data_IF_064604850613
#
_entry.id   IF_064604850613
#
_cell.length_a   1.000
_cell.length_b   1.000
_cell.length_c   1.000
_cell.angle_alpha   90.00
_cell.angle_beta   90.00
_cell.angle_gamma   90.00
#
_symmetry.space_group_name_H-M   'P 1'
#
loop_
_entity.id
_entity.type
_entity.pdbx_description
1 polymer ?
#
# COMPACT_ATOMS: atom_id res chain seq x y z
N UNK A 1 -1.74 -11.90 13.99
CA UNK A 1 -2.03 -12.40 15.42
C UNK A 1 -3.09 -11.44 15.13
N UNK A 2 -4.43 -12.11 14.98
CA UNK A 2 -6.09 -11.41 14.67
C UNK A 2 -6.59 -11.47 16.09
N UNK A 3 -5.71 -10.07 17.01
CA UNK A 3 -6.73 -10.36 17.92
C UNK A 3 -6.96 -9.13 18.85
N UNK A 4 -7.09 -7.59 17.87
CA UNK A 4 -7.29 -6.60 18.31
C UNK A 4 -8.09 -5.34 17.58
N UNK A 5 -8.84 -5.94 16.77
CA UNK A 5 -10.42 -5.35 15.90
C UNK A 5 -11.60 -6.13 16.58
N UNK A 6 -11.44 -7.54 16.67
CA UNK A 6 -12.43 -8.12 17.22
C UNK A 6 -12.91 -8.11 18.59
N UNK A 7 -12.38 -6.25 19.31
CA UNK A 7 -12.79 -5.94 20.43
C UNK A 7 -13.89 -5.16 20.64
N UNK A 8 -14.20 -4.45 19.76
CA UNK A 8 -15.54 -3.41 19.73
C UNK A 8 -16.59 -4.45 18.69
N UNK A 9 -16.62 -4.78 17.50
CA UNK A 9 -18.04 -5.96 17.07
C UNK A 9 -18.45 -6.58 17.45
N UNK A 10 -17.58 -7.76 18.75
CA UNK A 10 -18.25 -8.77 19.62
C UNK A 10 -18.89 -7.77 21.28
N UNK A 11 -18.29 -6.69 21.15
CA UNK A 11 -18.79 -5.88 22.13
C UNK A 11 -20.36 -5.76 21.87
N UNK A 12 -20.83 -5.84 20.48
CA UNK A 12 -22.53 -5.14 20.20
C UNK A 12 -23.17 -6.36 20.27
N UNK A 13 -22.39 -7.51 19.86
CA UNK A 13 -23.35 -8.91 19.69
C UNK A 13 -23.36 -9.06 21.52
N UNK A 14 -22.89 -9.20 22.30
CA UNK A 14 -22.52 -9.76 23.34
C UNK A 14 -23.35 -9.15 24.83
N UNK A 15 -23.57 -7.68 24.14
CA UNK A 15 -24.65 -6.54 24.68
C UNK A 15 -26.36 -6.45 24.49
N UNK A 16 -26.60 -7.34 23.16
CA UNK A 16 -28.00 -7.49 22.94
C UNK A 16 -28.43 -8.84 23.08
N UNK A 17 -29.71 -9.58 23.93
CA UNK A 17 -30.05 -10.42 23.66
C UNK A 17 -30.08 -11.51 22.48
N UNK A 18 -30.06 -10.64 21.70
CA UNK A 18 -30.43 -11.40 20.12
C UNK A 18 -30.10 -10.18 19.34
N UNK A 19 -29.19 -10.81 17.93
CA UNK A 19 -29.13 -9.62 16.69
C UNK A 19 -30.01 -10.39 15.60
N UNK A 20 -31.12 -9.43 15.53
CA UNK A 20 -31.92 -10.01 14.33
C UNK A 20 -31.72 -9.44 12.82
N UNK A 21 -32.04 -11.17 11.85
CA UNK A 21 -31.72 -10.66 10.64
C UNK A 21 -33.14 -9.51 10.21
N UNK A 22 -32.90 -9.37 8.50
CA UNK A 22 -34.16 -8.31 7.86
C UNK A 22 -35.57 -9.23 7.94
N UNK A 23 -35.33 -10.39 8.52
CA UNK A 23 -36.68 -10.94 8.53
C UNK A 23 -36.86 -11.47 9.59
N UNK A 24 -37.12 -10.93 11.20
CA UNK A 24 -37.02 -10.78 12.43
C UNK A 24 -36.84 -12.65 12.98
N UNK A 25 -35.99 -12.85 12.28
CA UNK A 25 -34.88 -13.97 12.62
C UNK A 25 -33.62 -14.35 13.48
N UNK A 26 -33.35 -14.74 14.44
CA UNK A 26 -31.91 -14.88 14.89
C UNK A 26 -30.90 -14.93 13.66
N UNK A 27 -29.71 -14.29 14.11
CA UNK A 27 -28.75 -13.82 13.06
C UNK A 27 -27.96 -15.23 13.74
N UNK A 28 -27.50 -16.01 12.85
CA UNK A 28 -26.94 -17.14 13.19
C UNK A 28 -25.01 -16.48 13.04
N UNK A 29 -24.08 -16.68 13.74
CA UNK A 29 -22.76 -16.37 13.90
C UNK A 29 -21.83 -16.46 12.63
N UNK A 30 -22.65 -17.50 11.67
CA UNK A 30 -21.94 -17.63 10.07
C UNK A 30 -22.57 -16.22 9.49
N UNK A 31 -23.85 -16.30 9.61
CA UNK A 31 -24.51 -15.30 8.76
C UNK A 31 -23.46 -13.84 9.61
N UNK A 32 -23.61 -13.34 10.28
CA UNK A 32 -22.72 -11.99 11.25
C UNK A 32 -21.13 -12.13 9.83
N UNK A 33 -20.31 -13.19 10.52
CA UNK A 33 -19.26 -13.26 9.31
C UNK A 33 -19.42 -13.27 8.02
N UNK A 34 -20.08 -13.81 7.64
CA UNK A 34 -20.46 -13.53 6.23
C UNK A 34 -20.85 -12.00 5.63
N UNK A 35 -21.72 -11.61 6.37
CA UNK A 35 -21.97 -9.44 6.44
C UNK A 35 -20.89 -9.39 6.79
N UNK A 36 -19.97 -9.16 7.86
CA UNK A 36 -18.59 -8.93 7.98
C UNK A 36 -17.66 -8.80 6.63
N UNK A 37 -17.19 -9.63 6.30
CA UNK A 37 -16.54 -10.01 5.39
C UNK A 37 -17.03 -9.84 3.96
N UNK A 38 -18.26 -9.28 3.85
CA UNK A 38 -19.20 -8.72 2.33
C UNK A 38 -18.29 -7.35 2.58
N UNK A 39 -18.57 -6.74 4.34
CA UNK A 39 -18.30 -5.28 4.34
C UNK A 39 -16.95 -4.76 4.15
N UNK A 40 -15.84 -6.11 4.39
CA UNK A 40 -14.73 -5.54 4.51
C UNK A 40 -14.04 -5.64 3.06
N UNK A 41 -15.08 -6.53 1.99
CA UNK A 41 -14.44 -6.73 0.26
C UNK A 41 -15.22 -5.59 -0.14
N UNK A 42 -16.32 -4.88 0.17
CA UNK A 42 -16.95 -3.59 -0.42
C UNK A 42 -15.64 -2.68 0.14
N UNK A 43 -15.52 -2.26 1.69
CA UNK A 43 -14.16 -1.36 1.87
C UNK A 43 -13.05 -1.90 0.94
N UNK A 44 -12.61 -2.57 0.93
CA UNK A 44 -11.18 -3.08 -0.07
C UNK A 44 -11.45 -2.31 -1.65
N UNK A 45 -12.61 -2.94 -1.89
CA UNK A 45 -12.78 -2.47 -3.34
C UNK A 45 -12.50 -0.97 -3.24
N UNK A 46 -13.43 -0.75 -2.38
CA UNK A 46 -13.17 1.23 -2.50
C UNK A 46 -12.28 1.80 -2.20
N UNK A 47 -11.56 0.86 -1.67
CA UNK A 47 -10.02 1.65 -1.52
C UNK A 47 -9.26 1.37 -2.18
N UNK A 48 -9.24 0.06 -2.71
CA UNK A 48 -8.45 -0.15 -4.55
C UNK A 48 -8.74 1.02 -5.60
N UNK A 49 -10.02 1.31 -5.94
CA UNK A 49 -10.33 2.69 -6.68
C UNK A 49 -9.96 3.63 -6.24
N UNK A 50 -9.19 4.27 -5.00
CA UNK A 50 -9.31 5.29 -4.96
C UNK A 50 -7.57 5.49 -5.53
N UNK A 51 -6.90 4.52 -5.39
CA UNK A 51 -5.89 4.03 -5.91
C UNK A 51 -5.19 5.35 -7.75
N UNK A 52 -4.08 5.47 -7.85
CA UNK A 52 -3.91 5.49 -9.30
C UNK A 52 -3.99 4.71 -10.12
N UNK A 53 -4.40 4.73 -11.20
CA UNK A 53 -4.65 3.15 -12.07
C UNK A 53 -3.47 2.51 -12.16
N UNK A 54 -1.70 2.77 -12.31
CA UNK A 54 -1.26 2.30 -12.51
C UNK A 54 -0.98 1.39 -10.90
N UNK A 55 -0.93 1.78 -10.38
CA UNK A 55 -1.02 1.08 -8.74
C UNK A 55 -2.78 0.00 -8.30
N UNK A 56 -3.65 0.30 -9.24
CA UNK A 56 -4.55 -0.47 -9.47
C UNK A 56 -4.42 -1.76 -10.02
N UNK A 57 -3.40 -1.71 -11.33
CA UNK A 57 -3.32 -2.31 -12.47
C UNK A 57 -2.00 -3.41 -11.45
N UNK A 58 -1.34 -2.55 -11.06
CA UNK A 58 -0.18 -3.08 -9.92
C UNK A 58 -0.69 -4.68 -8.89
N UNK A 59 -1.56 -3.70 -7.95
CA UNK A 59 -2.57 -4.54 -7.42
C UNK A 59 -3.30 -5.80 -7.36
N UNK A 60 -3.80 -5.68 -8.87
CA UNK A 60 -4.54 -6.48 -9.37
C UNK A 60 -3.47 -7.67 -9.90
N UNK A 61 -2.41 -7.06 -10.51
CA UNK A 61 -1.84 -8.09 -10.63
C UNK A 61 -0.57 -8.96 -9.59
N UNK A 62 -0.61 -7.75 -8.30
CA UNK A 62 0.24 -8.88 -7.11
C UNK A 62 -0.72 -10.08 -6.68
N UNK A 63 -2.14 -9.38 -5.91
CA UNK A 63 -2.72 -10.16 -5.71
C UNK A 63 -3.30 -11.81 -6.70
N UNK A 64 -2.63 -11.87 -7.94
CA UNK A 64 -3.12 -13.28 -9.14
C UNK A 64 -1.80 -13.97 -8.92
N UNK A 65 -0.36 -13.19 -9.19
CA UNK A 65 0.63 -13.64 -9.30
C UNK A 65 2.36 -13.13 -8.65
N UNK A 66 1.58 -12.40 -7.79
CA UNK A 66 2.98 -11.74 -6.65
C UNK A 66 3.66 -11.10 -7.50
N UNK A 67 4.82 -11.24 -7.45
CA UNK A 67 6.39 -11.23 -7.99
C UNK A 67 6.39 -11.62 -9.40
N UNK A 68 5.70 -12.68 -9.80
CA UNK A 68 5.84 -13.86 -11.07
C UNK A 68 5.98 -13.59 -12.23
N UNK A 69 6.70 -13.62 -12.97
CA UNK A 69 7.11 -13.17 -14.04
C UNK A 69 5.81 -13.86 -15.36
N UNK A 70 4.77 -13.17 -16.01
CA UNK A 70 4.01 -13.88 -16.61
C UNK A 70 3.88 -13.33 -18.13
N UNK A 71 2.84 -14.36 -18.84
CA UNK A 71 2.81 -13.42 -20.41
C UNK A 71 2.42 -12.35 -20.54
N UNK A 72 2.95 -11.19 -21.55
CA UNK A 72 2.27 -9.96 -21.62
C UNK A 72 0.63 -9.25 -21.63
N UNK A 73 0.15 -10.78 -22.10
CA UNK A 73 -1.15 -10.79 -22.41
C UNK A 73 -2.24 -10.41 -20.84
N UNK A 74 -1.44 -11.18 -20.08
CA UNK A 74 -2.01 -10.90 -18.47
C UNK A 74 -2.07 -9.61 -18.28
N UNK A 75 -0.99 -8.91 -18.62
CA UNK A 75 -0.86 -7.67 -18.13
C UNK A 75 -1.98 -5.93 -19.38
N UNK A 76 -1.64 -6.37 -20.23
CA UNK A 76 -2.85 -5.59 -21.61
C UNK A 76 -4.14 -6.05 -21.10
N UNK A 77 -4.84 -7.29 -20.42
CA UNK A 77 -5.75 -7.39 -19.74
C UNK A 77 -6.36 -6.77 -18.60
N UNK A 78 -5.52 -6.51 -17.97
CA UNK A 78 -5.58 -5.85 -16.05
C UNK A 78 -5.61 -4.36 -16.62
N UNK A 79 -4.52 -4.08 -17.70
CA UNK A 79 -4.47 -2.44 -18.20
C UNK A 79 -5.97 -2.43 -18.68
N UNK A 80 -6.66 -3.03 -19.67
CA UNK A 80 -7.62 -2.58 -20.44
C UNK A 80 -8.55 -3.11 -19.41
N UNK A 81 -9.04 -3.13 -18.38
CA UNK A 81 -9.60 -3.48 -17.30
C UNK A 81 -10.07 -1.99 -16.68
N UNK A 82 -8.41 -1.48 -16.89
CA UNK A 82 -7.85 -0.08 -15.60
C UNK A 82 -8.41 1.57 -16.68
N UNK A 83 -8.53 0.95 -17.87
CA UNK A 83 -8.43 1.84 -19.08
C UNK A 83 -7.14 3.04 -18.92
N UNK A 84 -5.93 1.79 -19.06
CA UNK A 84 -4.65 2.60 -19.12
C UNK A 84 -3.77 1.96 -20.02
N UNK A 85 -3.32 2.43 -20.91
CA UNK A 85 -1.94 1.48 -21.72
C UNK A 85 -1.02 1.21 -21.00
N UNK A 86 -0.39 -0.20 -21.43
CA UNK A 86 0.81 -0.50 -20.74
C UNK A 86 1.92 0.28 -20.95
N UNK A 87 1.88 1.15 -21.89
CA UNK A 87 3.39 1.90 -22.13
C UNK A 87 3.55 2.69 -20.74
N UNK A 88 2.87 3.41 -20.21
CA UNK A 88 1.90 3.76 -18.78
C UNK A 88 2.63 3.16 -17.84
N UNK A 89 2.51 1.67 -17.43
CA UNK A 89 3.02 1.05 -16.55
C UNK A 89 4.47 0.93 -16.23
N UNK A 90 5.19 0.82 -17.89
CA UNK A 90 6.58 0.58 -17.97
C UNK A 90 7.14 1.85 -17.78
N UNK A 91 6.64 3.22 -18.37
CA UNK A 91 7.60 4.40 -18.21
C UNK A 91 7.38 4.77 -17.12
N UNK A 92 6.52 4.48 -15.53
CA UNK A 92 6.25 4.69 -14.56
C UNK A 92 7.10 3.23 -13.66
N UNK A 93 7.76 2.14 -14.20
CA UNK A 93 8.57 1.50 -13.78
C UNK A 93 7.64 1.05 -12.87
N UNK A 94 6.82 0.72 -12.82
CA UNK A 94 5.96 -0.79 -11.91
C UNK A 94 6.29 -1.40 -12.60
N UNK A 95 5.93 -2.07 -13.87
CA UNK A 95 7.04 -3.03 -14.62
C UNK A 95 7.45 -3.40 -15.31
N UNK A 96 8.15 -4.50 -15.59
CA UNK A 96 8.97 -4.70 -16.34
C UNK A 96 8.68 -5.96 -18.04
N UNK A 97 9.06 -5.20 -18.99
CA UNK A 97 9.01 -6.07 -20.08
C UNK A 97 10.23 -6.90 -20.27
N UNK A 98 10.17 -7.94 -20.65
CA UNK A 98 10.73 -9.42 -20.17
C UNK A 98 10.86 -10.01 -21.51
N UNK A 99 10.65 -9.12 -22.43
CA UNK A 99 10.29 -9.37 -24.22
C UNK A 99 9.32 -10.85 -24.81
N UNK A 100 8.15 -10.40 -24.30
CA UNK A 100 7.03 -11.50 -24.43
C UNK A 100 6.85 -12.08 -23.08
N UNK A 101 7.06 -11.62 -22.05
CA UNK A 101 6.83 -11.97 -20.81
C UNK A 101 7.08 -10.67 -19.83
N UNK A 102 5.93 -10.39 -18.45
CA UNK A 102 6.24 -9.13 -17.85
C UNK A 102 5.70 -9.37 -16.37
N UNK A 103 6.48 -8.29 -15.95
CA UNK A 103 6.63 -9.07 -13.90
C UNK A 103 6.12 -7.32 -13.50
N UNK A 104 5.93 -7.06 -11.93
CA UNK A 104 6.18 -6.09 -11.30
C UNK A 104 7.47 -5.90 -11.20
N UNK A 105 7.89 -4.57 -11.03
CA UNK A 105 9.46 -4.17 -11.10
C UNK A 105 9.46 -4.66 -9.27
N UNK A 106 10.61 -6.06 -8.97
CA UNK A 106 11.31 -6.62 -8.02
C UNK A 106 12.00 -4.71 -6.65
N UNK A 107 11.65 -5.32 -5.49
CA UNK A 107 11.84 -4.18 -4.68
C UNK A 107 13.88 -3.96 -5.00
N UNK A 108 14.17 -5.11 -4.90
CA UNK A 108 15.81 -5.17 -5.07
C UNK A 108 16.40 -4.39 -6.07
N UNK A 109 15.43 -4.35 -7.56
CA UNK A 109 16.36 -3.74 -8.46
C UNK A 109 15.49 -2.19 -8.62
N UNK A 110 14.56 -1.57 -7.92
CA UNK A 110 14.21 -0.60 -7.60
C UNK A 110 15.32 0.51 -7.83
N UNK A 111 15.57 1.55 -8.10
CA UNK A 111 16.64 2.50 -8.08
C UNK A 111 16.61 3.29 -7.03
N UNK A 112 18.06 3.27 -6.12
CA UNK A 112 18.83 3.53 -4.64
C UNK A 112 18.24 4.78 -4.73
N UNK A 113 18.66 6.01 -5.76
CA UNK A 113 18.74 7.46 -5.72
C UNK A 113 17.25 7.88 -6.08
N UNK A 114 16.38 7.04 -6.15
CA UNK A 114 15.12 7.76 -6.75
C UNK A 114 14.57 8.65 -5.36
N UNK A 115 13.67 9.09 -5.83
CA UNK A 115 13.34 10.40 -5.23
C UNK A 115 11.62 10.88 -5.43
N UNK A 116 10.57 11.17 -4.91
CA UNK A 116 9.23 11.57 -5.43
C UNK A 116 9.28 12.73 -6.36
N UNK A 117 10.27 13.81 -6.58
CA UNK A 117 11.03 14.77 -7.35
C UNK A 117 11.35 14.10 -8.42
N UNK A 118 11.85 13.13 -8.24
CA UNK A 118 12.52 13.27 -9.64
C UNK A 118 11.84 12.47 -10.82
N UNK A 119 10.56 12.20 -10.16
CA UNK A 119 10.13 10.88 -10.40
C UNK A 119 8.63 11.96 -11.86
N UNK A 120 8.84 11.26 -13.07
CA UNK A 120 7.51 12.32 -13.74
C UNK A 120 6.15 11.72 -13.68
N UNK A 121 6.02 9.65 -13.47
CA UNK A 121 4.86 9.47 -13.04
C UNK A 121 4.82 9.05 -11.84
N UNK A 122 4.99 9.79 -10.66
CA UNK A 122 5.03 9.32 -9.42
C UNK A 122 3.88 8.49 -9.07
N UNK A 123 3.71 7.18 -8.82
CA UNK A 123 2.79 6.17 -8.84
C UNK A 123 2.70 6.03 -7.01
N UNK A 124 1.42 5.74 -6.45
CA UNK A 124 1.58 4.82 -4.74
C UNK A 124 2.24 3.75 -4.92
N UNK A 125 2.18 3.42 -5.56
CA UNK A 125 2.95 1.65 -6.19
C UNK A 125 4.34 2.07 -5.74
N UNK A 126 4.81 2.84 -6.30
CA UNK A 126 6.53 3.26 -6.10
C UNK A 126 6.83 3.84 -4.81
N UNK A 127 5.88 4.95 -4.11
CA UNK A 127 5.97 5.17 -2.79
C UNK A 127 6.16 3.95 -1.95
N UNK A 128 5.22 3.12 -2.30
CA UNK A 128 5.50 1.95 -0.81
C UNK A 128 6.22 1.15 -1.18
N UNK A 129 6.69 0.58 -2.26
CA UNK A 129 8.07 -0.17 -2.94
C UNK A 129 9.07 0.53 -2.34
N UNK A 130 9.84 1.33 -2.26
CA UNK A 130 10.70 2.51 -2.27
C UNK A 130 10.55 2.93 -0.59
N UNK A 131 9.66 2.76 -0.05
CA UNK A 131 9.77 3.04 1.68
C UNK A 131 9.89 1.99 1.71
N UNK A 132 9.64 0.29 1.78
CA UNK A 132 9.94 -0.80 2.00
C UNK A 132 11.37 -0.97 1.63
N UNK A 133 11.75 -0.64 0.95
CA UNK A 133 13.28 -0.54 0.34
C UNK A 133 14.41 -0.07 1.59
N UNK A 134 13.67 0.92 1.03
CA UNK A 134 15.01 2.26 2.20
C UNK A 134 14.80 1.79 3.82
N UNK A 135 13.62 1.41 4.13
CA UNK A 135 13.60 0.64 5.31
C UNK A 135 14.36 -0.18 5.82
N UNK A 136 14.50 -1.46 4.72
CA UNK A 136 15.15 -2.56 5.19
C UNK A 136 16.20 -2.68 4.82
N UNK A 137 16.83 -1.45 4.02
CA UNK A 137 18.48 -1.36 3.21
C UNK A 137 19.37 -1.03 4.44
N UNK A 138 20.39 -1.37 4.16
CA UNK A 138 21.65 -1.37 5.36
C UNK A 138 21.90 -0.40 5.79
N UNK A 139 22.25 0.92 4.32
CA UNK A 139 22.50 2.44 4.57
C UNK A 139 20.89 3.09 4.44
N UNK A 140 19.96 2.32 4.55
CA UNK A 140 18.86 3.15 4.73
C UNK A 140 18.58 3.30 6.75
N UNK A 141 17.15 2.43 6.95
CA UNK A 141 16.44 2.91 7.68
C UNK A 141 15.19 3.73 7.79
N UNK A 142 14.62 4.33 9.05
CA UNK A 142 13.39 4.87 9.89
C UNK A 142 13.83 6.49 9.32
N UNK A 143 14.68 7.03 9.15
CA UNK A 143 15.38 8.29 8.99
C UNK A 143 15.11 8.20 7.85
N UNK A 144 16.07 7.39 7.09
CA UNK A 144 15.95 8.02 5.39
C UNK A 144 14.47 7.58 5.07
N UNK A 145 13.43 6.54 5.29
CA UNK A 145 12.28 6.41 4.96
C UNK A 145 11.43 7.48 5.40
N UNK A 146 11.79 8.02 6.58
CA UNK A 146 11.09 9.62 7.07
C UNK A 146 11.18 10.58 6.45
N UNK A 147 12.49 10.80 5.31
CA UNK A 147 12.94 11.96 4.66
C UNK A 147 11.61 11.32 3.46
N UNK A 148 12.08 10.36 2.77
CA UNK A 148 11.25 10.08 1.59
C UNK A 148 9.94 10.38 1.51
N UNK A 149 8.88 9.69 2.95
CA UNK A 149 7.67 10.10 3.42
C UNK A 149 7.22 11.43 2.95
N UNK A 150 8.60 12.32 3.76
CA UNK A 150 8.17 14.14 3.80
C UNK A 150 8.34 14.50 2.45
N UNK A 151 9.00 13.69 1.46
CA UNK A 151 9.04 14.33 0.10
C UNK A 151 7.60 13.84 -0.53
N UNK A 152 6.41 12.86 -0.52
CA UNK A 152 5.57 12.53 -1.19
C UNK A 152 4.34 12.93 -0.85
N UNK A 153 4.12 14.34 0.07
CA UNK A 153 3.60 15.11 0.24
C UNK A 153 1.91 14.57 0.68
N UNK A 154 0.33 14.28 -0.23
CA UNK A 154 -0.29 14.04 -0.41
C UNK A 154 -0.45 12.43 -0.28
N UNK A 155 0.28 12.23 -1.23
CA UNK A 155 0.35 10.53 -1.44
C UNK A 155 1.04 9.41 -0.17
N UNK A 156 1.86 10.13 0.55
CA UNK A 156 2.12 9.59 1.78
C UNK A 156 0.93 8.89 2.48
N UNK A 157 -0.19 9.05 2.46
CA UNK A 157 -1.12 8.62 3.30
C UNK A 157 -2.00 7.22 2.25
N UNK A 158 -1.68 7.77 1.07
CA UNK A 158 -2.17 6.52 -0.15
C UNK A 158 -1.48 5.54 0.10
N UNK A 159 0.37 6.01 -0.17
CA UNK A 159 1.14 4.74 0.37
C UNK A 159 0.78 3.61 1.43
N UNK A 160 0.64 4.37 2.80
CA UNK A 160 0.20 3.96 4.31
C UNK A 160 -0.46 3.04 3.46
N UNK A 161 -1.79 3.30 3.13
CA UNK A 161 -3.08 2.76 3.05
C UNK A 161 -2.91 1.21 1.84
N UNK A 162 -1.96 1.35 0.95
CA UNK A 162 -1.81 0.55 0.04
C UNK A 162 -0.67 -0.51 1.00
N UNK A 163 0.38 -0.04 2.16
CA UNK A 163 0.98 -1.19 2.64
C UNK A 163 0.21 -1.98 3.58
N UNK A 164 -0.92 -1.70 4.13
CA UNK A 164 -1.90 -2.74 4.49
C UNK A 164 -2.62 -3.52 3.76
N UNK A 165 -2.81 -2.81 2.31
CA UNK A 165 -3.15 -3.84 1.33
C UNK A 165 -2.51 -4.81 1.09
N UNK A 166 -1.46 -4.46 0.44
CA UNK A 166 -0.68 -5.68 0.51
C UNK A 166 0.27 -6.51 1.49
N UNK A 167 0.35 -6.13 2.73
CA UNK A 167 0.45 -7.05 3.89
C UNK A 167 -1.01 -7.72 4.19
N UNK A 168 -2.69 -7.21 3.65
CA UNK A 168 -3.41 -8.39 3.81
C UNK A 168 -3.26 -9.61 2.42
N UNK A 169 -3.20 -9.27 1.60
CA UNK A 169 -3.63 -9.87 0.16
C UNK A 169 -1.76 -11.24 0.25
N UNK A 170 -0.61 -10.61 0.71
CA UNK A 170 0.58 -11.16 0.82
C UNK A 170 0.02 -12.63 2.35
N UNK A 171 -0.72 -12.09 3.42
CA UNK A 171 -0.92 -13.15 4.11
C UNK A 171 -2.00 -13.86 3.55
N UNK A 172 -3.02 -13.10 3.06
CA UNK A 172 -3.97 -14.25 2.68
C UNK A 172 -3.32 -15.45 1.68
N UNK A 173 -2.50 -15.35 0.94
CA UNK A 173 -2.16 -15.84 0.08
C UNK A 173 -0.86 -16.80 0.33
N UNK A 174 -0.78 -16.71 1.60
CA UNK A 174 0.56 -17.44 2.57
C UNK A 174 1.66 -16.86 2.12
N UNK A 175 2.19 -15.51 1.64
CA UNK A 175 3.20 -14.83 0.79
C UNK A 175 4.19 -14.42 2.54
N UNK A 176 4.75 -15.26 3.52
CA UNK A 176 5.51 -14.60 4.36
C UNK A 176 6.42 -13.78 4.60
N UNK A 177 7.27 -14.08 3.26
CA UNK A 177 8.43 -12.97 3.09
C UNK A 177 7.57 -11.72 2.97
N UNK A 178 6.74 -11.52 1.71
CA UNK A 178 6.17 -10.29 1.50
C UNK A 178 5.32 -9.93 2.79
N UNK A 179 4.25 -10.48 3.30
CA UNK A 179 4.11 -10.28 4.44
C UNK A 179 4.58 -9.91 5.80
N UNK A 180 5.57 -10.47 5.97
CA UNK A 180 6.54 -9.87 6.94
C UNK A 180 7.30 -8.34 6.57
N UNK A 181 7.65 -7.94 5.52
CA UNK A 181 7.87 -6.70 5.22
C UNK A 181 6.97 -5.97 4.92
N UNK A 182 5.39 -5.69 4.59
CA UNK A 182 4.61 -4.76 4.31
C UNK A 182 4.46 -4.75 5.84
N UNK A 183 4.05 -5.94 6.95
CA UNK A 183 3.75 -5.44 8.03
C UNK A 183 4.63 -4.65 8.67
N UNK A 184 5.84 -5.17 8.45
CA UNK A 184 7.18 -3.78 9.04
C UNK A 184 7.07 -2.93 8.66
N UNK A 185 6.27 -2.61 7.30
CA UNK A 185 6.18 -0.76 7.20
C UNK A 185 5.28 -0.48 7.07
N UNK A 186 4.11 -1.01 7.50
CA UNK A 186 2.52 -0.59 8.20
C UNK A 186 2.64 -0.05 10.00
N UNK A 187 3.62 -0.60 10.46
CA UNK A 187 3.72 -0.68 11.82
C UNK A 187 4.78 0.51 11.97
N UNK A 188 6.00 1.01 11.02
CA UNK A 188 6.44 1.77 11.28
C UNK A 188 6.35 3.04 10.70
N UNK A 189 5.57 2.95 9.57
CA UNK A 189 4.92 4.10 9.41
C UNK A 189 4.56 5.13 9.85
N UNK A 190 3.52 5.57 11.20
CA UNK A 190 3.25 6.40 12.39
C UNK A 190 4.83 7.45 12.26
N UNK A 191 5.76 6.70 12.54
CA UNK A 191 6.66 7.16 13.11
C UNK A 191 7.56 7.43 12.03
N UNK A 192 7.56 7.04 10.84
CA UNK A 192 7.89 7.69 9.97
C UNK A 192 7.45 9.42 9.30
N UNK A 193 6.07 9.12 9.63
CA UNK A 193 5.24 10.68 9.08
C UNK A 193 5.63 12.08 10.57
N UNK A 194 5.78 11.04 11.32
CA UNK A 194 6.41 11.63 12.48
C UNK A 194 8.00 12.30 12.40
N UNK A 195 8.63 11.40 11.85
CA UNK A 195 10.29 11.76 11.61
C UNK A 195 10.11 12.87 10.09
N UNK A 196 8.99 12.96 9.22
CA UNK A 196 8.65 13.33 8.25
C UNK A 196 7.88 15.26 8.31
N UNK A 197 7.41 14.90 9.01
CA UNK A 197 6.70 16.53 10.22
C UNK A 197 8.42 17.29 10.46
N UNK A 198 8.82 16.50 11.50
CA UNK A 198 10.19 16.55 12.63
C UNK A 198 10.88 17.38 11.27
N UNK A 199 11.40 16.51 10.26
CA UNK A 199 12.25 17.21 9.32
C UNK A 199 11.43 18.78 8.75
N UNK A 200 10.36 18.83 8.27
CA UNK A 200 10.09 19.65 7.84
C UNK A 200 9.85 21.11 8.61
N UNK A 201 9.53 20.72 9.87
CA UNK A 201 9.99 21.57 10.88
C UNK A 201 11.20 21.97 10.95
N UNK A 202 12.19 21.60 11.29
CA UNK A 202 13.67 21.48 11.28
C UNK A 202 14.08 22.82 9.87
N UNK A 203 13.68 22.65 8.92
CA UNK A 203 14.10 23.49 7.98
C UNK A 203 13.07 24.56 7.01
N UNK A 204 11.94 24.47 7.93
CA UNK A 204 11.23 26.11 8.00
C UNK A 204 11.19 26.66 9.44
N UNK A 205 12.41 26.06 10.25
CA UNK A 205 12.96 27.35 11.41
C UNK A 205 14.55 27.70 11.45
N UNK A 206 15.15 27.47 10.01
CA UNK A 206 16.57 28.19 9.75
C UNK A 206 16.06 29.60 9.94
N UNK A 207 16.82 30.61 10.71
CA UNK A 207 16.60 31.94 10.69
C UNK A 207 17.75 32.66 8.69
N UNK A 208 16.87 32.91 8.47
CA UNK A 208 17.88 34.16 7.26
C UNK A 208 18.42 35.27 8.69
N UNK A 209 19.40 34.99 9.37
CA UNK A 209 20.47 36.03 9.74
C UNK A 209 20.89 36.73 7.84
N UNK A 210 20.57 37.33 7.86
CA UNK A 210 21.14 38.49 7.18
C UNK A 210 22.26 38.94 7.41
N UNK A 211 22.97 38.78 6.96
CA UNK A 211 24.58 39.17 6.88
C UNK A 211 24.40 40.66 6.69
N UNK A 212 24.80 41.51 8.01
CA UNK A 212 24.95 42.72 7.71
C UNK A 212 25.99 43.30 7.30
N UNK A 213 26.41 43.77 6.27
CA UNK A 213 27.32 44.65 5.87
C UNK A 213 26.69 46.07 4.58
#
# INVERSE_FOLDING_TARGET
MQQSVIGPGMGVFSRHAKVLEDDDSAMAVKTALSLINRVWEEIDQELDAAFDAETQVALAWFATFGFDARASGELITLANAKNIGTNALFESGVFKDLKGKTALTPRDELPRGWTPASDKSLTVWECAQHTARVLNAEDGGSTAAGRLVAEMGPKAAEARALAYRLFEIATQKGWAAEALIYNELAQEWPKLEDLASNAAAAVSSEPVQGTLL
#
